data_IF_172391466417
#
_entry.id   IF_172391466417
#
_cell.length_a   1.000
_cell.length_b   1.000
_cell.length_c   1.000
_cell.angle_alpha   90.00
_cell.angle_beta   90.00
_cell.angle_gamma   90.00
#
_symmetry.space_group_name_H-M   'P 1'
#
loop_
_entity.id
_entity.type
_entity.pdbx_description
1 polymer ?
#
# COMPACT_ATOMS: atom_id res chain seq x y z
N UNK A 1 -75.77 11.46 27.55
CA UNK A 1 -75.80 12.35 29.14
C UNK A 1 -74.88 12.12 30.02
N UNK A 2 -73.79 12.22 29.56
CA UNK A 2 -72.36 12.35 30.43
C UNK A 2 -71.71 13.47 29.28
N UNK A 3 -71.59 13.49 28.24
CA UNK A 3 -70.71 15.21 27.69
C UNK A 3 -70.58 16.40 28.33
N UNK A 4 -71.48 16.54 28.82
CA UNK A 4 -72.08 18.09 28.73
C UNK A 4 -71.66 18.09 30.66
N UNK A 5 -71.26 16.77 31.54
CA UNK A 5 -70.96 17.01 33.23
C UNK A 5 -69.19 17.13 32.97
N UNK A 6 -68.80 16.75 32.03
CA UNK A 6 -67.22 17.08 32.00
C UNK A 6 -66.83 18.10 31.86
N UNK A 7 -67.64 19.39 30.83
CA UNK A 7 -67.39 20.58 30.70
C UNK A 7 -67.87 21.55 32.03
N UNK A 8 -69.13 21.06 32.56
CA UNK A 8 -69.15 21.53 33.72
C UNK A 8 -68.23 21.89 34.74
N UNK A 9 -67.67 20.32 35.17
CA UNK A 9 -66.48 20.39 36.23
C UNK A 9 -64.86 21.22 35.31
N UNK A 10 -64.68 21.26 33.99
CA UNK A 10 -63.48 22.08 33.56
C UNK A 10 -63.50 23.59 34.35
N UNK A 11 -64.95 23.87 33.57
CA UNK A 11 -65.46 25.49 34.14
C UNK A 11 -65.19 25.64 35.71
N UNK A 12 -65.68 24.94 36.61
CA UNK A 12 -65.64 24.71 38.26
C UNK A 12 -64.56 24.90 38.55
N UNK A 13 -63.60 23.92 37.57
CA UNK A 13 -61.56 23.55 38.32
C UNK A 13 -61.20 25.08 38.03
N UNK A 14 -61.65 25.74 36.70
CA UNK A 14 -60.90 26.85 36.39
C UNK A 14 -61.43 28.55 36.90
N UNK A 15 -62.63 28.18 37.88
CA UNK A 15 -62.80 29.28 38.49
C UNK A 15 -62.72 29.39 39.58
N UNK A 16 -62.41 28.07 40.71
CA UNK A 16 -61.12 27.85 41.63
C UNK A 16 -60.01 28.23 41.50
N UNK A 17 -59.47 27.91 40.17
CA UNK A 17 -58.09 27.82 40.09
C UNK A 17 -58.14 29.80 40.03
N UNK A 18 -58.74 30.52 39.17
CA UNK A 18 -58.52 31.55 39.34
C UNK A 18 -58.72 32.13 40.46
N UNK A 19 -59.75 32.20 41.45
CA UNK A 19 -60.24 32.26 42.31
C UNK A 19 -58.79 32.34 43.39
N UNK A 20 -58.26 31.30 43.55
CA UNK A 20 -56.88 30.78 44.31
C UNK A 20 -56.02 31.63 43.55
N UNK A 21 -55.64 32.14 42.74
CA UNK A 21 -54.72 33.19 42.21
C UNK A 21 -54.79 34.39 42.51
N UNK A 22 -56.05 34.82 42.70
CA UNK A 22 -56.75 35.61 43.09
C UNK A 22 -56.92 36.56 44.69
N UNK A 23 -56.59 35.58 45.64
CA UNK A 23 -56.30 35.68 47.02
C UNK A 23 -54.77 35.27 47.07
N UNK A 24 -54.11 34.80 46.50
CA UNK A 24 -52.72 35.05 46.88
C UNK A 24 -52.35 36.15 46.50
N UNK A 25 -52.99 36.97 45.66
CA UNK A 25 -52.04 38.89 45.18
C UNK A 25 -52.44 39.46 46.42
N UNK A 26 -53.37 39.29 47.42
CA UNK A 26 -53.69 40.18 48.93
C UNK A 26 -53.13 39.71 49.53
N UNK A 27 -52.22 38.80 50.15
CA UNK A 27 -51.55 38.76 51.21
C UNK A 27 -49.83 38.19 50.69
N UNK A 28 -49.24 39.50 50.63
CA UNK A 28 -47.50 39.51 50.62
C UNK A 28 -47.42 41.02 51.46
N UNK A 29 -46.82 40.76 52.58
CA UNK A 29 -46.47 41.94 53.23
C UNK A 29 -45.82 42.97 52.65
N UNK A 30 -46.65 43.98 52.84
CA UNK A 30 -45.81 45.23 52.39
C UNK A 30 -44.39 45.39 53.01
N UNK A 31 -43.19 44.97 52.20
CA UNK A 31 -42.14 45.81 51.89
C UNK A 31 -41.66 46.10 50.67
N UNK A 32 -41.81 47.43 50.87
CA UNK A 32 -41.80 47.86 49.34
C UNK A 32 -40.50 48.63 48.94
N UNK A 33 -39.70 47.08 48.46
CA UNK A 33 -38.42 47.18 47.66
C UNK A 33 -39.31 48.16 46.25
N UNK A 34 -39.18 49.52 46.21
CA UNK A 34 -39.36 50.00 44.88
C UNK A 34 -38.96 49.41 43.85
N UNK A 35 -39.99 48.45 43.05
CA UNK A 35 -39.31 47.99 41.50
C UNK A 35 -39.35 49.00 40.65
N UNK A 36 -38.37 49.62 40.42
CA UNK A 36 -38.35 50.83 39.36
C UNK A 36 -38.20 50.06 38.18
N UNK A 37 -39.60 49.85 37.34
CA UNK A 37 -40.12 49.60 36.15
C UNK A 37 -38.76 50.05 35.27
N UNK A 38 -38.68 51.45 35.78
CA UNK A 38 -37.14 51.68 34.45
C UNK A 38 -36.13 51.17 34.05
N UNK A 39 -35.53 50.99 35.54
CA UNK A 39 -34.15 50.32 36.12
C UNK A 39 -34.07 48.93 35.32
N UNK A 40 -35.31 47.98 35.51
CA UNK A 40 -35.38 46.71 34.99
C UNK A 40 -35.50 46.96 33.44
N UNK A 41 -36.11 47.39 32.44
CA UNK A 41 -35.86 47.56 30.94
C UNK A 41 -34.63 48.41 31.03
N UNK A 42 -34.24 49.15 31.49
CA UNK A 42 -32.59 49.47 31.30
C UNK A 42 -32.23 48.32 31.23
N UNK A 43 -31.99 47.52 32.20
CA UNK A 43 -30.88 46.20 32.33
C UNK A 43 -31.34 45.30 31.84
N UNK A 44 -32.50 45.19 31.22
CA UNK A 44 -33.05 44.49 29.65
C UNK A 44 -32.33 44.51 28.71
N UNK A 45 -32.33 45.72 28.55
CA UNK A 45 -31.97 46.43 26.87
C UNK A 45 -29.86 46.19 27.16
N UNK A 46 -29.39 46.64 28.19
CA UNK A 46 -27.89 45.98 28.10
C UNK A 46 -27.73 45.10 28.23
N UNK A 47 -28.26 43.92 28.56
CA UNK A 47 -28.05 42.78 28.57
C UNK A 47 -28.27 41.83 27.29
N UNK A 48 -29.26 42.61 26.18
CA UNK A 48 -29.85 42.48 24.41
C UNK A 48 -28.60 43.23 24.10
N UNK A 49 -28.09 44.25 24.62
CA UNK A 49 -26.53 44.42 23.51
C UNK A 49 -25.44 43.80 24.18
N UNK A 50 -25.22 43.33 24.74
CA UNK A 50 -24.21 42.08 25.22
C UNK A 50 -24.46 41.23 24.83
N UNK A 51 -25.36 40.99 24.20
CA UNK A 51 -25.78 39.56 24.01
C UNK A 51 -24.97 39.48 22.58
N UNK A 52 -25.75 40.18 21.99
CA UNK A 52 -25.48 40.87 20.08
C UNK A 52 -24.11 41.31 20.33
N UNK A 53 -23.23 41.65 20.93
CA UNK A 53 -22.36 41.72 20.63
C UNK A 53 -21.64 40.48 20.88
N UNK A 54 -21.52 39.71 21.78
CA UNK A 54 -21.01 38.50 22.27
C UNK A 54 -21.39 37.30 21.21
N UNK A 55 -22.42 37.70 20.22
CA UNK A 55 -22.67 36.85 18.85
C UNK A 55 -22.12 36.90 18.37
N UNK A 56 -21.65 38.67 17.57
CA UNK A 56 -21.56 39.31 16.52
C UNK A 56 -19.43 38.39 16.58
N UNK A 57 -19.26 38.77 17.70
CA UNK A 57 -17.90 37.95 17.85
C UNK A 57 -17.58 36.80 17.71
N UNK A 58 -18.61 35.87 18.43
CA UNK A 58 -18.63 34.47 18.19
C UNK A 58 -18.70 34.01 16.94
N UNK A 59 -19.40 34.99 16.28
CA UNK A 59 -19.89 34.25 14.40
C UNK A 59 -18.75 34.60 13.38
N UNK A 60 -17.87 35.80 14.06
CA UNK A 60 -16.59 36.52 13.33
C UNK A 60 -15.42 35.67 13.61
N UNK A 61 -15.16 34.76 15.20
CA UNK A 61 -14.33 33.83 15.05
C UNK A 61 -14.50 32.62 14.41
N UNK A 62 -15.93 32.15 14.41
CA UNK A 62 -16.04 30.83 13.86
C UNK A 62 -15.61 31.23 12.11
N UNK A 63 -15.91 32.10 11.55
CA UNK A 63 -16.03 32.26 10.03
C UNK A 63 -14.23 32.27 9.65
N UNK A 64 -13.45 32.85 10.58
CA UNK A 64 -12.10 33.35 10.31
C UNK A 64 -11.48 31.37 10.74
N UNK A 65 -11.94 30.80 11.64
CA UNK A 65 -11.53 29.65 11.94
C UNK A 65 -12.11 28.49 10.74
N UNK A 66 -13.67 29.02 9.73
CA UNK A 66 -13.92 27.98 8.65
C UNK A 66 -13.07 28.74 7.55
N UNK A 67 -12.63 29.94 7.30
CA UNK A 67 -11.76 30.10 6.36
C UNK A 67 -10.49 29.46 6.37
N UNK A 68 -9.51 29.60 7.44
CA UNK A 68 -8.84 28.44 7.70
C UNK A 68 -8.27 27.28 7.82
N UNK A 69 -9.57 26.86 7.72
CA UNK A 69 -9.96 25.46 7.44
C UNK A 69 -10.06 25.09 6.11
N UNK A 70 -10.91 26.02 5.26
CA UNK A 70 -11.04 25.53 4.14
C UNK A 70 -9.68 25.87 3.15
N UNK A 71 -9.04 27.43 3.80
CA UNK A 71 -7.34 27.71 2.92
C UNK A 71 -6.80 26.28 2.88
N UNK A 72 -6.80 25.56 4.28
CA UNK A 72 -5.98 24.49 4.72
C UNK A 72 -6.74 23.06 3.52
N UNK A 73 -7.75 23.29 3.86
CA UNK A 73 -8.36 21.82 3.02
C UNK A 73 -8.08 21.91 1.58
N UNK A 74 -8.22 23.25 0.87
CA UNK A 74 -7.67 24.04 -0.53
C UNK A 74 -5.96 23.20 -0.86
N UNK A 75 -5.41 23.88 0.25
CA UNK A 75 -3.72 23.61 -0.38
C UNK A 75 -3.54 21.39 0.09
N UNK A 76 -4.84 21.24 0.68
CA UNK A 76 -4.43 19.80 0.73
C UNK A 76 -4.69 19.50 -0.24
N UNK A 77 -5.63 19.82 -0.68
CA UNK A 77 -5.99 19.15 -2.25
C UNK A 77 -5.55 19.35 -3.45
N UNK A 78 -4.91 20.43 -3.26
CA UNK A 78 -4.16 20.70 -4.63
C UNK A 78 -2.61 19.97 -4.18
N UNK A 79 -2.37 19.76 -3.27
CA UNK A 79 -0.62 18.92 -2.96
C UNK A 79 -1.34 17.30 -3.47
N UNK A 80 -2.40 16.95 -2.76
CA UNK A 80 -2.75 15.37 -3.38
C UNK A 80 -2.82 15.80 -4.70
N UNK A 81 -3.78 16.50 -5.14
CA UNK A 81 -3.54 16.12 -6.94
C UNK A 81 -2.27 16.21 -7.89
N UNK A 82 -1.49 17.22 -7.01
CA UNK A 82 0.06 17.21 -7.20
C UNK A 82 0.90 15.76 -7.29
N UNK A 83 0.58 14.52 -6.24
CA UNK A 83 1.11 13.51 -5.72
C UNK A 83 0.34 12.69 -6.33
N UNK A 84 -0.87 12.65 -7.22
CA UNK A 84 -1.58 11.56 -8.00
C UNK A 84 -0.94 12.24 -9.44
N UNK A 85 -0.56 13.52 -10.09
CA UNK A 85 0.18 13.42 -11.22
C UNK A 85 1.40 13.22 -11.16
N UNK A 86 2.32 13.00 -10.16
CA UNK A 86 3.58 12.25 -10.05
C UNK A 86 3.27 10.87 -10.72
N UNK A 87 2.84 10.10 -9.37
CA UNK A 87 1.99 9.04 -9.48
C UNK A 87 2.15 8.38 -10.91
N UNK A 88 1.12 8.98 -11.78
CA UNK A 88 0.60 8.68 -12.89
C UNK A 88 1.67 8.81 -13.94
N UNK A 89 2.43 10.04 -13.60
CA UNK A 89 3.86 10.27 -14.54
C UNK A 89 5.09 8.88 -14.07
N UNK A 90 4.88 8.66 -13.01
CA UNK A 90 5.87 7.12 -12.38
C UNK A 90 5.42 6.00 -13.14
N UNK A 91 4.04 6.11 -13.63
CA UNK A 91 3.38 4.67 -13.87
C UNK A 91 3.85 4.83 -15.82
N UNK A 92 4.13 5.69 -16.08
CA UNK A 92 3.68 5.74 -17.53
C UNK A 92 5.63 5.34 -17.79
N UNK A 93 5.78 6.08 -16.97
CA UNK A 93 7.33 6.06 -17.26
C UNK A 93 7.61 4.36 -17.17
N UNK A 94 7.45 3.89 -15.71
CA UNK A 94 7.54 1.89 -15.83
C UNK A 94 6.97 1.14 -16.89
N UNK A 95 5.81 1.68 -17.45
CA UNK A 95 5.17 1.13 -18.57
C UNK A 95 5.84 1.38 -20.00
N UNK A 96 6.68 2.48 -19.86
CA UNK A 96 7.72 2.60 -21.25
C UNK A 96 9.06 1.29 -20.68
N UNK A 97 9.11 1.44 -19.97
CA UNK A 97 10.60 0.53 -19.39
C UNK A 97 9.84 -1.07 -19.47
N UNK A 98 8.75 -1.01 -19.18
CA UNK A 98 8.16 -2.54 -19.30
C UNK A 98 8.32 -2.57 -21.00
N UNK A 99 7.57 -1.92 -22.03
CA UNK A 99 7.89 -2.22 -23.39
C UNK A 99 9.11 -2.27 -23.83
N UNK A 100 10.53 -1.20 -23.39
CA UNK A 100 12.03 -1.61 -23.97
C UNK A 100 11.78 -2.66 -23.41
N UNK A 101 11.88 -3.50 -21.69
CA UNK A 101 12.11 -4.71 -21.51
C UNK A 101 11.98 -5.89 -22.45
N UNK A 102 10.51 -5.86 -23.16
CA UNK A 102 9.91 -6.72 -23.81
C UNK A 102 10.66 -7.11 -25.46
N UNK A 103 10.95 -5.53 -25.98
CA UNK A 103 11.52 -5.54 -26.81
C UNK A 103 13.18 -6.37 -27.07
N UNK A 104 14.02 -5.96 -25.99
CA UNK A 104 15.09 -6.68 -26.13
C UNK A 104 14.91 -8.16 -25.72
N UNK A 105 14.29 -8.99 -24.91
CA UNK A 105 13.77 -9.56 -24.23
C UNK A 105 13.27 -10.84 -25.96
N UNK A 106 12.59 -10.26 -26.37
CA UNK A 106 11.44 -11.52 -27.11
C UNK A 106 12.09 -11.98 -28.30
N UNK A 107 13.41 -11.32 -28.86
CA UNK A 107 14.12 -11.89 -30.17
C UNK A 107 14.92 -13.03 -29.36
N UNK A 108 15.55 -12.80 -28.61
CA UNK A 108 16.85 -14.28 -27.61
C UNK A 108 15.83 -15.29 -27.16
N UNK A 109 14.66 -14.64 -25.88
CA UNK A 109 14.47 -15.48 -24.87
C UNK A 109 13.10 -16.58 -25.65
N UNK A 110 12.54 -17.33 -25.43
CA UNK A 110 11.49 -18.60 -25.29
C UNK A 110 11.07 -18.14 -24.55
N UNK A 111 9.40 -18.05 -24.03
CA UNK A 111 8.61 -18.17 -23.00
C UNK A 111 8.09 -19.24 -22.86
N UNK A 112 8.74 -20.13 -21.39
CA UNK A 112 8.30 -21.62 -20.76
C UNK A 112 7.70 -21.16 -19.32
N UNK A 113 6.34 -21.81 -19.56
CA UNK A 113 5.84 -21.40 -18.64
C UNK A 113 4.73 -19.62 -18.27
N UNK A 114 5.29 -18.99 -17.21
CA UNK A 114 5.31 -17.58 -17.10
C UNK A 114 6.86 -17.14 -16.87
N UNK A 115 7.84 -17.80 -17.54
CA UNK A 115 9.55 -17.31 -17.21
C UNK A 115 10.00 -17.31 -18.91
N UNK A 116 10.72 -16.55 -19.04
CA UNK A 116 11.72 -16.24 -20.40
C UNK A 116 12.92 -17.19 -20.07
N UNK A 117 13.38 -17.97 -21.05
CA UNK A 117 14.31 -18.50 -21.06
C UNK A 117 15.51 -18.35 -22.84
N UNK A 118 16.87 -18.29 -23.06
CA UNK A 118 17.86 -18.44 -23.80
C UNK A 118 18.41 -20.07 -23.55
N UNK A 119 18.16 -20.56 -24.37
CA UNK A 119 19.10 -22.30 -24.29
C UNK A 119 20.09 -22.25 -25.24
N UNK A 120 21.59 -21.64 -24.89
CA UNK A 120 22.11 -22.18 -25.62
C UNK A 120 22.78 -23.51 -26.00
N UNK A 121 22.81 -23.55 -27.90
CA UNK A 121 22.83 -24.59 -28.39
C UNK A 121 23.70 -25.68 -28.90
N UNK A 122 25.01 -24.33 -29.27
CA UNK A 122 26.16 -24.34 -30.38
C UNK A 122 26.98 -24.36 -29.80
N UNK A 123 27.20 -23.35 -29.04
CA UNK A 123 28.59 -23.12 -28.35
C UNK A 123 28.44 -23.56 -26.43
N UNK A 124 29.88 -23.91 -26.52
CA UNK A 124 30.42 -24.21 -25.11
C UNK A 124 31.42 -23.47 -24.85
N UNK A 125 30.69 -22.69 -23.23
CA UNK A 125 31.82 -22.15 -22.50
C UNK A 125 32.17 -22.25 -20.97
N UNK A 126 32.80 -21.56 -20.80
CA UNK A 126 32.92 -21.93 -18.75
C UNK A 126 31.49 -21.01 -18.23
N UNK A 127 31.63 -21.28 -16.96
CA UNK A 127 30.69 -20.75 -16.07
C UNK A 127 30.37 -19.25 -15.93
N UNK A 128 31.65 -18.40 -15.93
CA UNK A 128 31.90 -16.82 -16.05
C UNK A 128 31.48 -16.24 -17.42
N UNK A 129 31.95 -16.82 -18.32
CA UNK A 129 31.64 -15.96 -19.79
C UNK A 129 30.16 -16.52 -20.19
N UNK A 130 29.68 -17.86 -19.39
CA UNK A 130 28.28 -18.01 -19.85
C UNK A 130 27.23 -16.94 -18.64
N UNK A 131 27.95 -17.27 -17.71
CA UNK A 131 27.01 -15.43 -16.81
C UNK A 131 27.19 -13.99 -17.12
N UNK A 132 28.63 -14.23 -17.71
CA UNK A 132 28.38 -12.86 -18.41
C UNK A 132 27.53 -12.53 -19.68
N UNK A 133 27.66 -13.46 -20.73
CA UNK A 133 27.22 -13.72 -21.86
C UNK A 133 25.13 -13.18 -21.66
N UNK A 134 24.59 -14.34 -20.74
CA UNK A 134 23.50 -13.80 -19.92
C UNK A 134 23.17 -13.11 -19.51
N UNK A 135 24.23 -11.71 -18.54
CA UNK A 135 24.02 -10.48 -18.37
C UNK A 135 24.26 -9.31 -19.62
N UNK A 136 24.55 -9.26 -20.85
CA UNK A 136 24.63 -8.81 -21.99
C UNK A 136 23.63 -8.78 -22.63
N UNK A 137 22.54 -10.30 -22.22
CA UNK A 137 21.44 -10.10 -23.21
C UNK A 137 20.12 -9.89 -22.23
N UNK A 138 20.63 -9.15 -21.21
CA UNK A 138 19.80 -8.27 -20.42
C UNK A 138 18.80 -9.78 -19.30
N UNK A 139 19.55 -10.81 -19.50
CA UNK A 139 19.29 -11.85 -18.13
C UNK A 139 20.20 -11.69 -17.10
N UNK A 140 20.09 -13.38 -16.86
CA UNK A 140 20.83 -13.90 -16.16
C UNK A 140 21.37 -15.79 -16.23
N UNK A 141 22.09 -16.22 -15.61
CA UNK A 141 21.86 -17.71 -15.27
C UNK A 141 20.60 -18.23 -15.01
N UNK A 142 20.35 -19.53 -15.55
CA UNK A 142 19.34 -20.13 -14.80
C UNK A 142 19.43 -20.18 -13.29
N UNK A 143 18.76 -19.51 -12.68
CA UNK A 143 18.35 -19.81 -10.67
C UNK A 143 17.29 -21.03 -10.97
N UNK A 144 17.16 -22.21 -10.43
CA UNK A 144 16.25 -23.26 -10.31
C UNK A 144 15.47 -22.38 -9.06
N UNK A 145 13.94 -22.76 -9.08
CA UNK A 145 13.29 -22.25 -7.36
C UNK A 145 12.60 -23.69 -7.20
N UNK A 146 12.74 -24.57 -7.75
CA UNK A 146 11.53 -25.79 -7.26
C UNK A 146 11.71 -26.75 -8.08
N UNK A 147 11.07 -28.18 -7.89
CA UNK A 147 11.17 -29.35 -8.66
C UNK A 147 10.82 -28.96 -9.85
N UNK A 148 9.19 -28.36 -9.67
CA UNK A 148 7.85 -27.89 -11.16
C UNK A 148 8.51 -27.49 -11.79
N UNK A 149 9.44 -25.97 -11.59
CA UNK A 149 10.29 -25.40 -12.50
C UNK A 149 11.13 -26.23 -13.04
N UNK A 150 11.46 -27.09 -12.61
CA UNK A 150 13.05 -27.61 -12.94
C UNK A 150 12.37 -28.52 -14.15
N UNK A 151 11.00 -29.75 -13.70
CA UNK A 151 11.20 -30.79 -14.70
C UNK A 151 10.16 -29.77 -15.74
N UNK A 152 9.77 -28.45 -16.08
CA UNK A 152 8.71 -27.64 -16.72
C UNK A 152 10.01 -27.24 -17.96
N UNK A 153 11.10 -26.72 -17.22
CA UNK A 153 12.03 -26.05 -18.27
C UNK A 153 12.97 -27.42 -18.67
N UNK A 154 13.06 -28.72 -17.88
CA UNK A 154 14.14 -29.63 -18.89
C UNK A 154 13.29 -30.50 -19.21
N UNK A 155 11.94 -30.37 -19.56
CA UNK A 155 11.20 -31.13 -20.81
C UNK A 155 11.10 -30.85 -21.95
N UNK A 156 11.75 -29.03 -22.16
CA UNK A 156 12.16 -28.67 -23.25
C UNK A 156 13.39 -28.56 -23.90
N UNK A 157 14.43 -28.59 -22.74
CA UNK A 157 16.06 -28.27 -22.77
C UNK A 157 16.46 -29.54 -24.18
N UNK A 158 17.18 -29.20 -24.80
CA UNK A 158 17.67 -30.60 -25.73
C UNK A 158 18.69 -31.31 -24.21
N UNK A 159 19.09 -32.74 -24.76
CA UNK A 159 20.46 -33.22 -24.21
C UNK A 159 21.12 -32.46 -24.44
N UNK A 160 22.14 -32.76 -23.10
CA UNK A 160 23.03 -31.69 -22.91
C UNK A 160 23.67 -31.57 -21.56
N UNK A 161 24.94 -31.14 -21.41
CA UNK A 161 25.34 -30.13 -20.04
C UNK A 161 25.35 -28.83 -20.31
N UNK A 162 24.36 -28.13 -19.03
CA UNK A 162 23.77 -26.65 -19.08
C UNK A 162 24.71 -26.01 -17.81
N UNK A 163 24.83 -25.40 -17.98
CA UNK A 163 25.57 -23.84 -16.41
C UNK A 163 24.23 -23.30 -16.20
N UNK A 164 24.01 -23.15 -14.48
CA UNK A 164 22.92 -22.51 -14.15
C UNK A 164 23.83 -21.56 -12.95
N UNK A 165 22.78 -20.77 -12.52
CA UNK A 165 23.34 -19.82 -11.42
C UNK A 165 23.61 -20.88 -10.00
N UNK A 166 23.96 -21.27 -10.07
CA UNK A 166 24.14 -21.91 -8.49
C UNK A 166 25.61 -22.37 -8.90
N UNK A 167 26.93 -21.51 -7.82
CA UNK A 167 28.40 -21.69 -7.91
C UNK A 167 28.72 -21.64 -6.53
N UNK A 168 29.79 -22.26 -6.18
CA UNK A 168 30.28 -22.25 -4.85
C UNK A 168 31.82 -21.67 -5.01
N UNK A 169 31.92 -20.25 -5.18
CA UNK A 169 32.94 -19.50 -5.71
C UNK A 169 34.37 -19.32 -4.58
N UNK A 170 33.41 -19.10 -3.52
CA UNK A 170 34.39 -19.03 -2.00
C UNK A 170 34.93 -20.42 -1.52
N UNK A 171 36.27 -20.66 -0.95
CA UNK A 171 36.97 -21.98 -0.83
C UNK A 171 36.06 -22.30 0.73
N UNK A 172 35.87 -21.34 1.52
CA UNK A 172 35.34 -21.45 2.77
C UNK A 172 34.45 -22.23 3.08
N UNK A 173 33.58 -21.86 2.39
CA UNK A 173 32.22 -22.83 3.06
C UNK A 173 31.49 -23.82 2.07
N UNK A 174 31.83 -24.39 0.43
CA UNK A 174 31.01 -25.36 0.09
C UNK A 174 29.71 -24.86 0.03
N UNK A 175 28.88 -23.65 0.31
CA UNK A 175 27.55 -23.61 -0.35
C UNK A 175 27.30 -23.38 -1.30
N UNK A 176 26.74 -23.50 -2.37
CA UNK A 176 26.95 -23.27 -3.75
C UNK A 176 25.45 -22.16 -3.74
N UNK A 177 25.63 -20.79 -4.23
CA UNK A 177 25.40 -19.48 -3.77
C UNK A 177 24.79 -18.89 -5.41
N UNK A 178 23.39 -18.42 -5.26
CA UNK A 178 23.31 -18.09 -6.72
C UNK A 178 23.48 -16.51 -6.72
N UNK A 179 23.93 -16.27 -7.81
CA UNK A 179 24.74 -14.54 -7.93
C UNK A 179 23.86 -13.97 -8.67
N UNK A 180 22.31 -14.31 -8.58
CA UNK A 180 21.40 -13.41 -9.38
C UNK A 180 20.72 -12.91 -7.67
N UNK A 181 20.75 -13.63 -6.52
CA UNK A 181 20.33 -13.25 -5.07
C UNK A 181 21.09 -13.04 -4.37
N UNK A 182 22.60 -13.29 -4.14
CA UNK A 182 23.36 -13.45 -3.34
C UNK A 182 23.45 -14.63 -2.23
N UNK A 183 22.18 -14.98 -2.65
CA UNK A 183 21.55 -16.36 -1.29
C UNK A 183 22.44 -17.69 -1.28
N UNK A 184 22.12 -18.68 -0.59
CA UNK A 184 22.23 -20.14 -0.95
C UNK A 184 20.76 -20.64 -1.94
N UNK A 185 21.19 -21.33 -3.08
CA UNK A 185 20.57 -22.06 -3.92
C UNK A 185 19.59 -22.85 -3.13
N UNK A 186 18.13 -22.26 -3.24
CA UNK A 186 16.95 -23.04 -2.95
C UNK A 186 16.19 -24.20 -3.39
N UNK A 187 16.87 -24.81 -4.62
CA UNK A 187 16.78 -26.00 -4.88
C UNK A 187 18.05 -26.68 -5.50
N UNK A 188 18.49 -27.62 -4.76
CA UNK A 188 19.42 -28.70 -5.49
C UNK A 188 19.42 -29.84 -5.32
N UNK A 189 19.26 -30.60 -6.33
CA UNK A 189 18.95 -32.18 -6.88
C UNK A 189 20.34 -32.62 -7.22
N UNK A 190 20.79 -32.51 -6.40
CA UNK A 190 22.29 -33.04 -6.39
C UNK A 190 22.76 -34.69 -7.03
N UNK A 191 23.27 -35.40 -7.50
CA UNK A 191 23.57 -36.41 -7.37
C UNK A 191 25.20 -36.90 -7.64
N UNK A 192 25.37 -37.82 -7.26
CA UNK A 192 27.08 -38.37 -6.67
C UNK A 192 27.64 -37.53 -5.48
N UNK A 193 28.57 -38.05 -5.05
CA UNK A 193 29.16 -37.20 -3.98
C UNK A 193 30.05 -36.27 -4.15
N UNK A 194 29.43 -35.13 -3.53
CA UNK A 194 29.90 -33.35 -3.82
C UNK A 194 31.97 -33.72 -3.34
N UNK A 195 32.09 -33.34 -4.60
CA UNK A 195 33.93 -32.82 -4.60
C UNK A 195 33.56 -31.76 -3.60
N UNK A 196 33.88 -31.21 -2.67
CA UNK A 196 33.89 -29.99 -1.27
C UNK A 196 35.18 -29.40 -1.61
N UNK A 197 36.39 -29.88 -2.35
CA UNK A 197 37.73 -29.39 -2.18
C UNK A 197 38.32 -28.46 -3.43
N UNK A 198 37.26 -27.54 -3.69
CA UNK A 198 37.29 -26.54 -5.09
C UNK A 198 36.22 -25.68 -5.23
N UNK A 199 36.73 -24.49 -6.35
CA UNK A 199 35.58 -23.85 -6.68
C UNK A 199 34.93 -24.33 -7.80
N UNK A 200 33.78 -24.43 -7.41
CA UNK A 200 32.90 -25.29 -8.12
C UNK A 200 31.47 -25.02 -8.39
N UNK A 201 31.17 -25.05 -9.84
CA UNK A 201 30.03 -24.42 -10.50
C UNK A 201 28.71 -25.65 -11.10
N UNK A 202 27.43 -25.35 -10.51
CA UNK A 202 26.71 -26.34 -10.70
C UNK A 202 26.26 -26.32 -12.70
N UNK A 203 26.58 -27.85 -12.94
CA UNK A 203 25.77 -27.93 -14.36
C UNK A 203 24.87 -29.13 -13.97
N UNK A 204 23.78 -28.97 -15.33
CA UNK A 204 22.86 -29.77 -14.58
C UNK A 204 22.63 -30.91 -16.63
N UNK A 205 22.87 -31.98 -15.99
CA UNK A 205 23.11 -33.32 -17.22
C UNK A 205 21.79 -34.28 -16.94
N UNK A 206 20.75 -34.61 -17.96
CA UNK A 206 19.75 -35.65 -17.36
C UNK A 206 18.71 -35.46 -16.03
N UNK A 207 18.25 -34.06 -16.22
CA UNK A 207 17.87 -33.91 -14.96
C UNK A 207 18.30 -33.83 -13.86
N UNK A 208 19.98 -34.05 -13.25
CA UNK A 208 20.52 -34.45 -12.22
C UNK A 208 21.38 -33.26 -12.82
N UNK A 209 21.88 -32.29 -10.85
CA UNK A 209 22.79 -31.50 -11.10
C UNK A 209 23.83 -32.31 -10.09
N UNK A 210 25.23 -31.51 -10.89
CA UNK A 210 26.66 -31.93 -10.32
C UNK A 210 27.38 -30.67 -10.29
N UNK A 211 28.38 -31.15 -9.52
CA UNK A 211 29.31 -29.88 -9.07
C UNK A 211 30.74 -30.43 -9.77
N UNK A 212 30.81 -29.24 -10.59
CA UNK A 212 31.73 -29.27 -11.45
C UNK A 212 32.81 -28.13 -11.54
N UNK A 213 34.20 -28.51 -11.82
CA UNK A 213 35.01 -27.01 -12.29
C UNK A 213 34.60 -26.25 -13.14
N UNK A 214 34.39 -25.11 -13.08
CA UNK A 214 33.96 -23.81 -13.45
C UNK A 214 34.41 -23.65 -14.41
N UNK A 215 35.68 -23.80 -14.97
CA UNK A 215 36.64 -23.87 -16.16
C UNK A 215 36.07 -24.78 -17.10
N UNK A 216 34.96 -25.62 -16.80
CA UNK A 216 34.86 -26.92 -18.36
C UNK A 216 33.61 -25.89 -19.22
N UNK A 217 34.09 -26.34 -20.43
CA UNK A 217 32.86 -25.69 -21.60
C UNK A 217 31.62 -26.85 -21.79
N UNK A 218 30.91 -26.05 -20.89
CA UNK A 218 29.03 -26.81 -21.71
C UNK A 218 28.57 -25.45 -21.60
N UNK A 219 26.85 -26.16 -22.69
CA UNK A 219 26.24 -25.54 -22.71
C UNK A 219 25.96 -24.16 -21.86
N UNK A 220 24.81 -23.30 -21.61
CA UNK A 220 24.16 -22.52 -20.96
C UNK A 220 22.45 -22.15 -21.27
N UNK A 221 22.10 -22.05 -19.78
CA UNK A 221 20.81 -21.71 -19.92
C UNK A 221 21.08 -20.21 -18.63
N UNK A 222 20.02 -19.23 -20.16
CA UNK A 222 19.78 -17.66 -19.62
C UNK A 222 18.60 -18.01 -19.23
N UNK A 223 18.10 -17.07 -18.13
CA UNK A 223 16.53 -16.69 -17.83
C UNK A 223 16.36 -14.92 -17.93
N UNK A 224 15.47 -14.44 -18.55
CA UNK A 224 14.93 -13.26 -18.24
C UNK A 224 13.70 -13.28 -17.21
N UNK A 225 13.64 -12.32 -16.45
CA UNK A 225 11.81 -11.62 -16.20
C UNK A 225 12.02 -10.50 -16.96
N UNK A 226 10.63 -10.25 -17.36
CA UNK A 226 10.41 -8.63 -17.70
C UNK A 226 10.33 -7.69 -16.64
N UNK A 227 11.00 -7.03 -16.69
CA UNK A 227 11.42 -6.16 -14.97
C UNK A 227 9.75 -4.89 -15.12
N UNK A 228 9.26 -5.64 -14.06
CA UNK A 228 8.30 -5.15 -13.51
C UNK A 228 8.44 -4.32 -12.13
#
# INVERSE_FOLDING_TARGET
>A
MFQYATYFLYVLVSWDVWRAFAQDQNNAPHHSAVYNPQSGLDQIGIHQQQWFSYNSLRQALTDEKINKLEMRLLALLKQLESQLQTLRNLQELEKERIKASKRIIKPFFEKIGSRYFYIEKQNKVNWYLAFDKCRRMGGHLLNVKNETNFDEIFSKVPPGNYWIDSASLDKKDGYFMSTLTGRSARYLKWKGTRNTSFVNCAMIKSKEMYSVNCQNANFFICQAEPWY
#
